data_IF_690161941420
#
_entry.id   IF_690161941420
#
_cell.length_a   1.000
_cell.length_b   1.000
_cell.length_c   1.000
_cell.angle_alpha   90.00
_cell.angle_beta   90.00
_cell.angle_gamma   90.00
#
_symmetry.space_group_name_H-M   'P 1'
#
loop_
_entity.id
_entity.type
_entity.pdbx_description
1 polymer ?
#
# COMPACT_ATOMS: atom_id res chain seq x y z
N UNK A 1 24.03 0.84 43.79
CA UNK A 1 23.50 1.58 43.09
C UNK A 1 24.21 2.25 41.94
N UNK A 2 25.02 1.73 41.11
CA UNK A 2 25.92 2.35 39.95
C UNK A 2 25.65 0.96 39.01
N UNK A 3 25.18 -0.11 39.01
CA UNK A 3 25.18 -0.95 38.26
C UNK A 3 23.37 -0.70 37.57
N UNK A 4 22.29 -0.21 37.86
CA UNK A 4 21.37 0.13 37.16
C UNK A 4 21.23 0.87 36.19
N UNK A 5 22.31 2.54 36.45
CA UNK A 5 22.34 3.65 35.42
C UNK A 5 23.50 3.25 34.75
N UNK A 6 24.38 2.09 34.51
CA UNK A 6 24.78 1.60 33.15
C UNK A 6 23.89 1.06 32.84
N UNK A 7 23.53 -0.09 32.80
CA UNK A 7 22.56 -0.89 31.64
C UNK A 7 21.71 0.33 31.33
N UNK A 8 20.55 1.00 32.13
CA UNK A 8 20.16 2.20 31.30
C UNK A 8 20.48 3.06 30.26
N UNK A 9 21.84 3.43 30.22
CA UNK A 9 22.36 4.48 29.50
C UNK A 9 23.31 3.36 28.20
N UNK A 10 23.27 1.76 28.50
CA UNK A 10 23.25 0.77 27.31
C UNK A 10 22.25 0.29 26.39
N UNK A 11 21.50 0.43 27.08
CA UNK A 11 19.99 0.13 26.48
C UNK A 11 19.33 1.29 25.12
N UNK A 12 20.02 2.53 25.90
CA UNK A 12 19.11 4.01 24.94
C UNK A 12 20.18 4.08 23.94
N UNK A 13 21.42 3.74 24.02
CA UNK A 13 22.54 3.61 23.28
C UNK A 13 22.22 2.39 21.41
N UNK A 14 21.55 1.50 22.04
CA UNK A 14 21.62 0.40 21.25
C UNK A 14 19.92 1.29 20.93
N UNK A 15 19.49 1.70 21.27
CA UNK A 15 17.94 1.77 20.71
C UNK A 15 18.39 2.91 19.70
N UNK A 16 19.37 3.53 19.96
CA UNK A 16 19.59 5.29 19.43
C UNK A 16 20.39 4.46 17.91
N UNK A 17 21.52 3.66 18.11
CA UNK A 17 22.02 2.98 17.01
C UNK A 17 21.21 2.27 15.78
N UNK A 18 20.00 1.38 16.48
CA UNK A 18 19.16 0.77 15.90
C UNK A 18 18.15 1.41 14.96
N UNK A 19 17.72 2.86 15.77
CA UNK A 19 16.73 3.71 14.91
C UNK A 19 17.77 4.40 13.86
N UNK A 20 19.15 4.51 14.00
CA UNK A 20 19.96 5.58 12.78
C UNK A 20 19.90 4.12 12.05
N UNK A 21 20.18 3.11 12.37
CA UNK A 21 20.30 2.18 11.34
C UNK A 21 19.24 1.70 10.69
N UNK A 22 17.80 1.95 11.14
CA UNK A 22 16.77 1.27 10.26
C UNK A 22 16.21 2.79 9.46
N UNK A 23 16.21 4.04 9.95
CA UNK A 23 16.68 5.40 9.36
C UNK A 23 17.93 5.15 7.37
N UNK A 24 18.81 4.79 7.99
CA UNK A 24 19.67 4.73 6.78
C UNK A 24 19.25 3.64 5.62
N UNK A 25 18.53 2.18 6.41
CA UNK A 25 18.02 1.59 5.72
C UNK A 25 16.31 2.02 4.78
N UNK A 26 16.38 3.01 5.34
CA UNK A 26 14.82 3.75 5.09
C UNK A 26 15.15 4.44 3.67
N UNK A 27 16.41 5.10 4.37
CA UNK A 27 16.90 6.13 3.12
C UNK A 27 16.96 5.41 2.08
N UNK A 28 17.53 4.39 1.82
CA UNK A 28 17.97 3.59 0.63
C UNK A 28 16.89 2.86 0.25
N UNK A 29 15.90 2.34 0.60
CA UNK A 29 14.70 2.27 0.45
C UNK A 29 13.60 3.16 -0.78
N UNK A 30 13.74 4.12 0.30
CA UNK A 30 12.47 5.35 -0.66
C UNK A 30 13.32 5.42 -2.28
N UNK A 31 14.53 5.76 -2.58
CA UNK A 31 15.23 6.29 -3.80
C UNK A 31 14.44 4.87 -4.76
N UNK A 32 15.05 3.86 -4.44
CA UNK A 32 14.03 2.48 -5.62
C UNK A 32 12.40 3.18 -5.86
N UNK A 33 12.20 3.16 -4.50
CA UNK A 33 10.67 3.36 -4.38
C UNK A 33 10.03 4.20 -4.82
N UNK A 34 10.60 5.50 -4.81
CA UNK A 34 10.46 6.46 -5.62
C UNK A 34 10.52 6.68 -7.20
N UNK A 35 11.41 5.71 -7.43
CA UNK A 35 11.70 5.89 -8.88
C UNK A 35 10.50 4.78 -9.41
N UNK A 36 10.81 3.90 -8.64
CA UNK A 36 9.34 3.01 -9.53
C UNK A 36 8.04 3.24 -9.54
N UNK A 37 7.57 4.46 -8.17
CA UNK A 37 6.32 4.98 -7.99
C UNK A 37 6.30 5.76 -9.16
N UNK A 38 7.58 6.31 -9.73
CA UNK A 38 7.03 7.48 -10.69
C UNK A 38 7.06 6.53 -12.35
N UNK A 39 7.46 5.63 -12.01
CA UNK A 39 7.34 4.31 -13.26
C UNK A 39 6.47 4.41 -13.70
N UNK A 40 5.24 3.63 -12.44
CA UNK A 40 3.84 3.72 -12.51
C UNK A 40 3.07 4.87 -12.54
N UNK A 41 3.34 6.18 -12.67
CA UNK A 41 2.68 7.21 -12.41
C UNK A 41 1.83 7.73 -11.41
N UNK A 42 2.79 7.26 -10.25
CA UNK A 42 2.62 7.01 -8.71
C UNK A 42 1.03 6.62 -8.48
N UNK A 43 0.72 5.62 -8.90
CA UNK A 43 -0.02 4.44 -8.76
C UNK A 43 0.09 3.89 -7.57
N UNK A 44 0.87 3.63 -7.21
CA UNK A 44 1.13 2.96 -5.62
C UNK A 44 1.22 4.08 -4.62
N UNK A 45 1.72 4.73 -4.80
CA UNK A 45 1.38 6.34 -3.72
C UNK A 45 -0.14 6.63 -3.70
N UNK A 46 -0.79 6.71 -4.85
CA UNK A 46 -2.18 6.86 -5.00
C UNK A 46 -3.13 5.60 -4.93
N UNK A 47 -2.65 4.31 -4.41
CA UNK A 47 -3.34 3.41 -3.70
C UNK A 47 -3.44 3.20 -2.49
N UNK A 48 -2.04 3.49 -2.07
CA UNK A 48 -1.96 3.15 -1.02
C UNK A 48 -3.02 4.41 0.25
N UNK A 49 -2.57 5.94 -0.34
CA UNK A 49 -3.61 6.54 0.04
C UNK A 49 -4.95 6.56 0.28
N UNK A 50 -5.20 5.97 -1.08
CA UNK A 50 -6.51 5.25 -1.60
C UNK A 50 -7.42 4.22 -0.90
N UNK A 51 -6.67 3.26 -0.10
CA UNK A 51 -6.66 2.53 0.61
C UNK A 51 -7.33 1.30 -0.37
N UNK A 52 -6.20 1.16 -1.01
CA UNK A 52 -6.53 0.18 -2.86
C UNK A 52 -7.44 0.46 -3.79
N UNK A 53 -8.20 1.59 -4.10
CA UNK A 53 -8.33 1.92 -4.72
C UNK A 53 -7.23 3.08 -6.15
N UNK A 54 -8.36 2.29 -7.04
CA UNK A 54 -6.80 3.31 -8.36
C UNK A 54 -7.54 4.57 -8.86
N UNK A 55 -6.74 5.08 -9.47
CA UNK A 55 -7.48 6.26 -10.33
C UNK A 55 -8.76 6.17 -10.81
N UNK A 56 -8.05 4.98 -12.13
CA UNK A 56 -8.63 4.07 -13.18
C UNK A 56 -10.69 3.71 -12.62
N UNK A 57 -10.22 3.15 -11.08
CA UNK A 57 -11.50 2.52 -10.83
C UNK A 57 -12.62 3.73 -10.39
N UNK A 58 -11.80 4.68 -9.59
CA UNK A 58 -12.57 5.60 -9.32
C UNK A 58 -13.43 6.29 -10.74
N UNK A 59 -12.95 6.90 -11.81
CA UNK A 59 -13.50 7.32 -12.54
C UNK A 59 -14.30 6.16 -13.30
N UNK A 60 -14.24 5.08 -13.18
CA UNK A 60 -15.06 4.10 -13.84
C UNK A 60 -16.31 3.80 -13.08
N UNK A 61 -15.56 3.94 -12.04
CA UNK A 61 -16.64 3.45 -10.49
C UNK A 61 -18.24 4.77 -10.87
N UNK A 62 -17.81 6.01 -11.13
CA UNK A 62 -18.66 7.46 -11.24
C UNK A 62 -19.27 7.06 -12.93
N UNK A 63 -18.53 6.63 -13.82
CA UNK A 63 -18.88 5.77 -15.05
C UNK A 63 -20.20 5.16 -14.75
N UNK A 64 -19.62 3.81 -13.85
CA UNK A 64 -21.21 3.19 -13.66
C UNK A 64 -22.24 3.13 -12.55
N UNK A 65 -22.02 4.50 -11.91
CA UNK A 65 -23.07 5.31 -11.21
C UNK A 65 -24.17 6.29 -12.10
N UNK A 66 -23.54 6.01 -13.24
CA UNK A 66 -24.25 7.30 -14.46
C UNK A 66 -25.05 6.27 -15.76
N UNK A 67 -24.03 5.62 -15.87
CA UNK A 67 -24.60 4.70 -17.24
C UNK A 67 -25.45 3.32 -16.75
N UNK A 68 -24.70 3.06 -15.75
CA UNK A 68 -25.34 1.38 -15.55
C UNK A 68 -24.46 0.56 -15.72
N UNK A 69 -24.67 -1.09 -15.22
CA UNK A 69 -23.73 -2.11 -15.85
C UNK A 69 -23.96 -1.92 -17.42
N UNK A 70 -24.94 -2.01 -18.02
CA UNK A 70 -25.39 -2.44 -19.32
C UNK A 70 -24.82 -0.94 -20.05
N UNK A 71 -24.99 0.19 -19.75
CA UNK A 71 -24.20 1.32 -20.58
C UNK A 71 -22.71 1.22 -20.35
N UNK A 72 -22.27 0.79 -19.52
CA UNK A 72 -20.95 0.61 -19.43
C UNK A 72 -20.16 -0.22 -20.83
N UNK A 73 -20.83 -1.44 -20.56
CA UNK A 73 -20.83 -2.88 -21.53
C UNK A 73 -20.69 -2.18 -22.74
N UNK A 74 -22.00 -1.51 -22.99
CA UNK A 74 -21.84 -0.94 -24.55
C UNK A 74 -21.09 -0.15 -24.71
N UNK A 75 -20.39 0.73 -24.15
CA UNK A 75 -19.46 1.28 -24.59
C UNK A 75 -17.63 1.02 -24.74
N UNK A 76 -17.94 -0.51 -24.47
CA UNK A 76 -16.47 -0.79 -24.20
C UNK A 76 -16.86 -2.37 -23.19
N UNK A 77 -16.42 -3.41 -24.00
CA UNK A 77 -16.32 -4.63 -23.17
C UNK A 77 -15.06 -4.88 -22.55
N UNK A 78 -14.07 -4.76 -23.41
CA UNK A 78 -12.47 -4.56 -22.91
C UNK A 78 -12.57 -3.78 -21.70
N UNK A 79 -13.44 -2.40 -21.33
CA UNK A 79 -12.98 -1.42 -20.11
C UNK A 79 -13.56 -1.89 -19.00
N UNK A 80 -14.74 -3.11 -19.21
CA UNK A 80 -16.04 -3.29 -18.47
C UNK A 80 -15.10 -4.60 -17.73
N UNK A 81 -14.15 -4.91 -18.81
CA UNK A 81 -13.56 -6.68 -18.46
C UNK A 81 -12.41 -6.08 -17.51
N UNK A 82 -11.48 -5.03 -18.38
CA UNK A 82 -10.77 -4.46 -17.02
C UNK A 82 -10.89 -3.78 -15.54
N UNK A 83 -12.21 -3.13 -15.71
CA UNK A 83 -12.98 -2.67 -14.23
C UNK A 83 -12.72 -3.87 -13.06
N UNK A 84 -13.76 -5.05 -13.76
CA UNK A 84 -13.78 -6.08 -13.23
C UNK A 84 -12.96 -6.92 -12.70
N UNK A 85 -11.61 -7.08 -13.35
CA UNK A 85 -10.41 -7.75 -12.86
C UNK A 85 -9.96 -6.54 -11.96
N UNK A 86 -9.89 -5.10 -12.13
CA UNK A 86 -9.26 -4.78 -11.28
C UNK A 86 -10.16 -4.87 -9.26
N UNK A 87 -11.36 -4.72 -9.46
CA UNK A 87 -12.06 -5.04 -8.50
C UNK A 87 -11.76 -6.47 -7.63
N UNK A 88 -11.70 -7.51 -8.49
CA UNK A 88 -11.36 -8.45 -7.88
C UNK A 88 -10.29 -8.48 -7.19
N UNK A 89 -9.04 -7.86 -7.74
CA UNK A 89 -7.59 -7.63 -7.49
C UNK A 89 -8.04 -6.62 -6.18
N UNK A 90 -8.66 -5.95 -6.16
CA UNK A 90 -8.83 -4.86 -4.87
C UNK A 90 -9.47 -5.80 -3.65
N UNK A 91 -10.90 -6.72 -4.56
CA UNK A 91 -10.87 -7.55 -3.06
C UNK A 91 -10.16 -8.64 -2.46
N UNK A 92 -9.24 -9.34 -3.76
CA UNK A 92 -8.14 -10.00 -2.91
C UNK A 92 -7.70 -9.36 -1.86
N UNK A 93 -6.91 -7.97 -2.46
CA UNK A 93 -5.75 -7.68 -1.56
C UNK A 93 -6.59 -6.86 -0.32
N UNK A 94 -7.54 -6.59 -0.34
CA UNK A 94 -8.67 -6.46 1.16
C UNK A 94 -9.15 -7.88 2.18
N UNK A 95 -9.37 -8.84 1.39
CA UNK A 95 -10.31 -9.59 2.18
C UNK A 95 -8.70 -11.06 2.12
N UNK A 96 -8.36 -11.12 1.16
CA UNK A 96 -7.18 -12.36 1.55
C UNK A 96 -6.07 -11.80 2.17
N UNK A 97 -5.38 -10.54 1.50
CA UNK A 97 -3.34 -10.13 1.62
C UNK A 97 -3.75 -9.90 3.35
N UNK A 98 -5.09 -8.58 3.70
CA UNK A 98 -5.28 -7.84 4.87
C UNK A 98 -5.36 -9.21 6.22
N UNK A 99 -6.18 -10.24 6.05
CA UNK A 99 -6.24 -11.07 6.83
C UNK A 99 -4.65 -12.14 7.59
N UNK A 100 -4.38 -12.08 6.36
CA UNK A 100 -3.12 -13.10 6.39
C UNK A 100 -2.52 -12.41 6.73
N UNK A 101 -1.97 -11.08 6.71
CA UNK A 101 -0.66 -10.15 7.28
C UNK A 101 -0.92 -10.10 9.07
N UNK A 102 -2.22 -9.84 9.05
CA UNK A 102 -3.00 -9.57 10.48
C UNK A 102 -2.62 -10.80 11.49
N UNK A 103 -2.91 -12.08 10.98
CA UNK A 103 -2.64 -13.60 11.38
C UNK A 103 -1.39 -13.69 11.70
N UNK A 104 -0.06 -13.05 10.76
CA UNK A 104 1.41 -13.19 10.68
C UNK A 104 1.72 -12.83 12.11
N UNK A 105 1.09 -11.19 12.11
CA UNK A 105 1.64 -10.21 12.98
C UNK A 105 1.10 -10.41 14.46
N UNK A 106 0.28 -11.38 14.95
CA UNK A 106 -0.26 -11.77 15.67
C UNK A 106 0.18 -12.86 16.62
N UNK A 107 0.70 -13.73 15.49
CA UNK A 107 1.35 -15.10 15.89
C UNK A 107 3.07 -15.08 15.86
#
# INVERSE_FOLDING_TARGET
MSTISKNANEVDKKKTEQKTALRSFLEKLKRPFLAFDRKVDGAISFFIAHYGKTKFMVAMSKKIQYLGIEGLWNKGPKAFIYFFLFYLIRDTILYIIIPIWLAKATS
#
